data_IF_190018415643
#
_entry.id   IF_190018415643
#
_cell.length_a   1.000
_cell.length_b   1.000
_cell.length_c   1.000
_cell.angle_alpha   90.00
_cell.angle_beta   90.00
_cell.angle_gamma   90.00
#
_symmetry.space_group_name_H-M   'P 1'
#
loop_
_entity.id
_entity.type
_entity.pdbx_description
1 polymer ?
#
# COMPACT_ATOMS: atom_id res chain seq x y z
N UNK A 1 -23.92 17.80 -10.59
CA UNK A 1 -23.17 17.57 -9.29
C UNK A 1 -23.27 17.86 -8.26
N UNK A 2 -23.74 17.03 -6.62
CA UNK A 2 -24.04 17.30 -5.58
C UNK A 2 -23.17 17.94 -4.87
N UNK A 3 -22.05 18.93 -4.49
CA UNK A 3 -21.27 18.98 -3.83
C UNK A 3 -21.32 17.82 -2.31
N UNK A 4 -20.96 17.47 -1.95
CA UNK A 4 -20.70 16.70 -0.85
C UNK A 4 -19.66 17.71 0.18
N UNK A 5 -20.85 18.22 0.96
CA UNK A 5 -19.81 19.42 1.85
C UNK A 5 -18.65 18.52 2.51
N UNK A 6 -17.89 18.96 2.17
CA UNK A 6 -16.77 18.97 3.17
C UNK A 6 -16.84 19.20 4.81
N UNK A 7 -17.79 18.20 5.67
CA UNK A 7 -17.90 18.54 6.72
C UNK A 7 -16.74 18.88 7.44
N UNK A 8 -16.17 20.31 8.50
CA UNK A 8 -14.63 20.19 8.79
C UNK A 8 -14.56 18.95 9.91
N UNK A 9 -14.27 18.18 9.79
CA UNK A 9 -13.28 17.37 10.61
C UNK A 9 -12.64 17.84 12.38
N UNK A 10 -13.71 18.02 12.56
CA UNK A 10 -13.84 18.46 14.49
C UNK A 10 -12.74 18.08 14.93
N UNK A 11 -11.69 18.82 15.18
CA UNK A 11 -9.97 18.15 15.45
C UNK A 11 -10.72 17.59 16.94
N UNK A 12 -10.92 16.23 16.96
CA UNK A 12 -10.46 15.51 18.19
C UNK A 12 -9.22 14.75 18.20
N UNK A 13 -8.29 15.54 18.04
CA UNK A 13 -6.97 15.96 18.09
C UNK A 13 -7.07 15.08 19.70
N UNK A 14 -6.77 13.08 19.31
CA UNK A 14 -5.74 12.36 20.52
C UNK A 14 -4.97 13.73 20.94
N UNK A 15 -4.56 14.09 22.26
CA UNK A 15 -3.45 14.72 22.72
C UNK A 15 -2.07 13.84 22.16
N UNK A 16 -1.08 14.48 21.40
CA UNK A 16 0.05 13.74 21.27
C UNK A 16 0.40 13.08 22.46
N UNK A 17 0.82 12.08 22.81
CA UNK A 17 1.49 11.37 23.72
C UNK A 17 2.45 12.91 24.18
N UNK A 18 1.99 12.93 25.46
CA UNK A 18 2.80 13.76 26.43
C UNK A 18 4.15 13.60 25.96
N UNK A 19 5.07 14.44 25.27
CA UNK A 19 6.58 14.26 25.08
C UNK A 19 7.06 13.56 26.09
N UNK A 20 6.84 13.92 27.33
CA UNK A 20 7.02 13.38 28.53
C UNK A 20 7.20 12.33 29.02
N UNK A 21 6.51 11.37 28.22
CA UNK A 21 5.98 10.18 28.78
C UNK A 21 6.71 8.99 27.71
N UNK A 22 6.21 9.20 26.67
CA UNK A 22 7.04 8.26 25.97
C UNK A 22 8.39 8.63 25.40
N UNK A 23 9.30 9.97 26.06
CA UNK A 23 10.39 10.57 25.87
C UNK A 23 11.18 9.70 27.12
N UNK A 24 10.41 10.05 28.25
CA UNK A 24 10.87 9.58 29.40
C UNK A 24 10.76 7.64 29.73
N UNK A 25 10.25 6.90 28.82
CA UNK A 25 10.30 5.65 28.77
C UNK A 25 11.30 5.39 27.77
N UNK A 26 11.48 5.89 27.19
CA UNK A 26 12.64 5.33 25.63
C UNK A 26 13.93 5.73 26.40
N UNK A 27 14.35 6.34 27.36
CA UNK A 27 15.37 7.21 27.83
C UNK A 27 16.11 6.16 28.43
N UNK A 28 14.77 4.96 28.99
CA UNK A 28 15.45 4.20 29.99
C UNK A 28 14.83 2.54 29.48
N UNK A 29 14.62 2.89 28.58
CA UNK A 29 14.38 1.80 27.28
C UNK A 29 15.97 0.68 27.27
N UNK A 30 16.34 -0.30 26.98
CA UNK A 30 17.21 -0.68 26.27
C UNK A 30 17.52 0.13 24.63
N UNK A 31 16.33 0.54 24.13
CA UNK A 31 16.48 0.89 22.84
C UNK A 31 16.70 2.52 22.69
N UNK A 32 17.36 3.03 24.11
CA UNK A 32 18.06 4.43 24.24
C UNK A 32 18.74 4.75 23.14
N UNK A 33 19.39 4.22 22.86
CA UNK A 33 20.79 4.41 21.85
C UNK A 33 20.19 4.91 20.39
N UNK A 34 19.09 3.94 20.16
CA UNK A 34 17.84 3.90 18.98
C UNK A 34 17.24 5.48 18.74
N UNK A 35 16.65 5.90 19.90
CA UNK A 35 15.99 7.05 20.27
C UNK A 35 17.05 7.94 19.90
N UNK A 36 18.23 8.39 20.66
CA UNK A 36 18.94 9.38 20.26
C UNK A 36 18.99 9.24 18.99
N UNK A 37 20.01 8.78 18.03
CA UNK A 37 19.51 8.86 16.83
C UNK A 37 18.00 9.33 15.56
N UNK A 38 17.60 8.34 15.95
CA UNK A 38 15.88 9.00 16.13
C UNK A 38 15.96 10.39 16.26
N UNK A 39 15.67 11.36 17.21
CA UNK A 39 15.53 12.71 17.58
C UNK A 39 16.65 13.56 16.91
N UNK A 40 18.19 12.83 16.71
CA UNK A 40 19.24 13.26 15.95
C UNK A 40 18.80 13.09 14.16
N UNK A 41 17.52 12.62 14.04
CA UNK A 41 17.16 12.26 12.07
C UNK A 41 18.01 11.64 11.65
N UNK A 42 19.33 11.13 12.19
CA UNK A 42 20.31 9.79 11.80
C UNK A 42 19.92 8.61 11.21
N UNK A 43 20.35 8.33 10.25
CA UNK A 43 19.91 7.03 9.55
C UNK A 43 20.15 5.45 10.51
N UNK A 44 19.51 4.90 10.92
CA UNK A 44 19.91 3.39 11.91
C UNK A 44 21.04 2.48 10.75
N UNK A 45 21.42 2.26 11.60
CA UNK A 45 22.66 1.33 10.95
C UNK A 45 22.17 -0.72 11.18
N UNK A 46 22.67 -1.73 10.56
CA UNK A 46 22.18 -2.91 9.88
C UNK A 46 22.22 -3.29 11.98
N UNK A 47 22.74 -3.09 12.33
CA UNK A 47 23.17 -3.38 14.02
C UNK A 47 21.47 -3.02 14.76
N UNK A 48 21.33 -1.46 14.57
CA UNK A 48 20.24 -0.93 15.31
C UNK A 48 19.16 -1.82 14.73
N UNK A 49 18.92 -1.78 13.56
CA UNK A 49 17.91 -2.79 13.08
C UNK A 49 17.47 -4.33 13.75
N UNK A 50 18.53 -5.09 14.02
CA UNK A 50 18.89 -6.58 14.25
C UNK A 50 18.36 -6.41 16.03
N UNK A 51 18.96 -4.96 16.40
CA UNK A 51 18.57 -4.68 17.61
C UNK A 51 16.33 -4.33 18.36
N UNK A 52 16.34 -4.08 17.63
CA UNK A 52 15.01 -3.49 16.87
C UNK A 52 14.17 -4.31 16.77
N UNK A 53 14.54 -5.76 15.68
CA UNK A 53 14.07 -6.77 15.51
C UNK A 53 14.00 -7.89 16.87
N UNK A 54 15.41 -8.14 17.66
CA UNK A 54 15.04 -8.70 18.52
C UNK A 54 14.84 -8.75 19.83
N UNK A 55 14.16 -7.19 20.29
CA UNK A 55 13.53 -6.32 21.12
C UNK A 55 12.22 -6.85 21.68
N UNK A 56 11.85 -7.43 22.57
CA UNK A 56 10.69 -7.86 23.19
C UNK A 56 9.67 -6.18 23.73
N UNK A 57 10.67 -5.01 23.80
CA UNK A 57 10.19 -3.70 23.88
C UNK A 57 8.88 -3.28 22.96
N UNK A 58 7.73 -3.76 22.73
CA UNK A 58 6.88 -3.39 21.58
C UNK A 58 6.29 -2.02 21.74
N UNK A 59 6.12 -1.86 22.96
CA UNK A 59 6.05 0.03 23.63
C UNK A 59 6.71 0.73 22.91
N UNK A 60 8.20 0.56 23.32
CA UNK A 60 9.58 0.94 22.72
C UNK A 60 9.87 1.28 21.02
N UNK A 61 9.42 -0.05 20.43
CA UNK A 61 9.31 0.49 19.23
C UNK A 61 8.50 0.79 18.65
N UNK A 62 7.18 0.76 18.92
CA UNK A 62 5.78 1.63 18.63
C UNK A 62 5.73 3.19 18.79
N UNK A 63 6.50 3.32 19.69
CA UNK A 63 6.90 5.02 19.97
C UNK A 63 8.03 5.60 19.66
N UNK A 64 8.76 5.31 19.02
CA UNK A 64 10.20 5.47 18.40
C UNK A 64 9.26 5.67 16.66
N UNK A 65 8.68 4.76 16.61
CA UNK A 65 8.15 4.32 15.11
C UNK A 65 7.02 5.92 14.76
N UNK A 66 5.94 5.87 16.06
CA UNK A 66 5.31 7.19 16.06
C UNK A 66 5.91 8.50 15.97
N UNK A 67 7.09 8.41 16.56
CA UNK A 67 7.65 9.93 16.96
C UNK A 67 8.25 9.89 15.37
N UNK A 68 8.71 9.07 14.58
CA UNK A 68 8.80 9.13 12.77
C UNK A 68 7.56 9.50 12.40
N UNK A 69 6.55 8.42 12.41
CA UNK A 69 5.95 8.79 11.82
C UNK A 69 4.74 10.31 11.61
N UNK A 70 4.66 10.69 12.50
CA UNK A 70 4.30 12.03 12.94
C UNK A 70 5.40 13.17 12.20
N UNK A 71 6.41 13.30 12.78
CA UNK A 71 7.52 14.10 12.19
C UNK A 71 7.25 14.45 11.18
N UNK A 72 6.99 12.99 9.82
CA UNK A 72 6.82 13.11 8.63
C UNK A 72 5.36 13.46 8.04
N UNK A 73 4.57 12.87 8.59
CA UNK A 73 3.33 13.28 8.10
C UNK A 73 2.69 14.08 9.25
N UNK A 74 2.86 14.56 10.10
CA UNK A 74 1.92 14.91 11.46
C UNK A 74 0.48 14.17 11.71
N UNK A 75 -0.38 14.23 11.97
CA UNK A 75 -1.61 13.46 11.78
C UNK A 75 -2.15 12.79 10.83
N UNK A 76 -1.82 13.26 9.92
CA UNK A 76 -2.48 12.94 8.63
C UNK A 76 -2.24 11.32 8.37
N UNK A 77 -3.79 10.61 8.10
CA UNK A 77 -3.17 9.40 6.84
C UNK A 77 -4.40 9.36 5.41
N UNK A 78 -3.15 8.95 4.44
CA UNK A 78 -3.42 8.78 3.77
C UNK A 78 -4.00 7.89 2.91
N UNK A 79 -5.25 7.86 1.83
CA UNK A 79 -5.77 6.73 1.15
C UNK A 79 -5.86 7.19 -0.25
N UNK A 80 -6.31 5.84 -0.85
CA UNK A 80 -6.90 6.73 -2.39
C UNK A 80 -8.10 5.24 -2.62
N UNK A 81 -9.07 6.05 -3.47
CA UNK A 81 -9.56 4.78 -3.90
C UNK A 81 -9.72 4.74 -5.26
N UNK A 82 -8.67 3.18 -5.39
CA UNK A 82 -8.75 2.32 -6.43
C UNK A 82 -9.53 1.43 -6.88
N UNK A 83 -9.38 0.84 -8.67
CA UNK A 83 -9.80 -0.38 -8.61
C UNK A 83 -8.66 -1.22 -9.39
N UNK A 84 -8.87 -2.53 -9.16
CA UNK A 84 -8.11 -3.63 -9.04
C UNK A 84 -8.48 -4.48 -10.44
N UNK A 85 -7.62 -4.34 -11.58
CA UNK A 85 -7.79 -5.42 -12.42
C UNK A 85 -6.52 -6.25 -12.53
N UNK A 86 -7.21 -7.79 -12.45
CA UNK A 86 -6.21 -8.83 -12.39
C UNK A 86 -6.54 -9.52 -13.21
N UNK A 87 -6.06 -9.02 -14.16
CA UNK A 87 -6.27 -9.27 -15.80
C UNK A 87 -5.43 -10.88 -16.55
N UNK A 88 -4.96 -11.67 -15.54
CA UNK A 88 -4.57 -12.96 -15.57
C UNK A 88 -3.94 -14.16 -14.36
N UNK A 89 -4.65 -15.07 -14.06
CA UNK A 89 -3.83 -15.17 -13.16
C UNK A 89 -2.91 -16.86 -13.29
N UNK A 90 -2.52 -16.94 -14.62
CA UNK A 90 -2.05 -18.00 -15.24
C UNK A 90 -0.37 -17.36 -14.87
N UNK A 91 0.77 -17.83 -14.44
CA UNK A 91 2.07 -17.79 -14.11
C UNK A 91 3.23 -18.94 -13.86
N UNK A 92 4.27 -18.23 -14.70
CA UNK A 92 5.81 -19.50 -14.32
C UNK A 92 7.07 -19.19 -13.15
N UNK A 93 6.12 -18.29 -12.23
CA UNK A 93 6.83 -18.44 -10.94
C UNK A 93 6.98 -19.71 -9.92
N UNK A 94 6.25 -19.97 -9.87
CA UNK A 94 5.93 -21.13 -8.52
C UNK A 94 6.34 -20.52 -7.26
N UNK A 95 6.07 -18.92 -6.74
CA UNK A 95 6.12 -18.46 -5.86
C UNK A 95 5.44 -19.55 -3.94
N UNK A 96 5.96 -19.65 -3.38
CA UNK A 96 5.69 -20.54 -2.30
C UNK A 96 4.57 -20.08 -1.31
N UNK A 97 4.29 -18.86 -1.44
CA UNK A 97 3.56 -17.79 -1.02
C UNK A 97 2.26 -17.91 -1.21
N UNK A 98 2.51 -17.60 -2.73
CA UNK A 98 1.52 -17.04 -3.62
C UNK A 98 0.16 -17.93 -3.93
N UNK A 99 -0.92 -17.88 -3.49
CA UNK A 99 -2.57 -18.22 -3.74
C UNK A 99 -3.16 -18.11 -4.96
N UNK A 100 -2.79 -16.77 -5.62
CA UNK A 100 -3.77 -16.14 -6.75
C UNK A 100 -3.29 -16.95 -8.07
N UNK A 101 -2.26 -17.74 -8.06
CA UNK A 101 -1.53 -18.19 -9.89
C UNK A 101 -2.30 -19.63 -9.85
N UNK A 102 -2.94 -19.73 -11.10
CA UNK A 102 -3.39 -20.99 -11.64
C UNK A 102 -1.94 -22.14 -11.09
N UNK A 103 -2.61 -22.81 -10.49
CA UNK A 103 -1.75 -24.55 -10.30
C UNK A 103 -2.65 -25.64 -9.72
N UNK A 104 -2.08 -27.08 -9.84
CA UNK A 104 -2.68 -28.17 -9.57
C UNK A 104 -3.75 -28.19 -8.27
N UNK A 105 -4.78 -28.17 -8.22
CA UNK A 105 -5.75 -28.50 -7.13
C UNK A 105 -5.78 -26.77 -6.55
N UNK A 106 -5.11 -25.56 -7.57
CA UNK A 106 -5.24 -24.28 -6.95
C UNK A 106 -6.62 -23.59 -8.12
N UNK A 107 -7.15 -22.40 -8.06
CA UNK A 107 -8.20 -21.48 -9.08
C UNK A 107 -7.76 -22.00 -10.59
N UNK A 108 -9.07 -21.86 -11.00
CA UNK A 108 -9.00 -22.36 -12.91
C UNK A 108 -7.99 -21.31 -13.31
N UNK A 109 -7.11 -21.51 -14.49
CA UNK A 109 -6.43 -20.60 -15.31
C UNK A 109 -7.37 -19.16 -15.90
N UNK A 110 -6.95 -18.18 -15.73
CA UNK A 110 -8.02 -17.53 -16.55
C UNK A 110 -6.99 -16.50 -17.05
N UNK A 111 -7.60 -15.42 -18.50
CA UNK A 111 -7.04 -14.39 -19.24
C UNK A 111 -7.82 -13.21 -19.69
N UNK A 112 -8.41 -12.44 -18.86
CA UNK A 112 -8.94 -11.78 -19.23
C UNK A 112 -8.95 -10.83 -20.66
N UNK A 113 -10.07 -11.26 -21.87
CA UNK A 113 -10.00 -10.33 -22.75
C UNK A 113 -10.15 -9.10 -22.68
N UNK A 114 -10.03 -7.79 -23.41
CA UNK A 114 -10.43 -6.55 -23.19
C UNK A 114 -11.42 -5.94 -23.31
N UNK A 115 -12.64 -6.91 -23.65
CA UNK A 115 -14.42 -6.68 -23.67
C UNK A 115 -14.21 -7.20 -21.97
N UNK A 116 -13.51 -8.04 -21.00
CA UNK A 116 -13.87 -8.54 -19.86
C UNK A 116 -13.12 -7.44 -19.11
N UNK A 117 -12.51 -6.92 -19.85
CA UNK A 117 -11.38 -5.56 -19.17
C UNK A 117 -12.49 -4.29 -18.63
N UNK A 118 -12.88 -4.32 -19.66
CA UNK A 118 -13.84 -3.22 -19.87
C UNK A 118 -15.28 -3.15 -19.02
N UNK A 119 -15.62 -4.55 -19.45
CA UNK A 119 -16.53 -4.75 -18.68
C UNK A 119 -16.71 -4.55 -16.86
N UNK A 120 -15.46 -5.05 -16.22
CA UNK A 120 -15.00 -5.03 -14.92
C UNK A 120 -14.56 -3.72 -14.49
N UNK A 121 -14.29 -2.77 -15.54
CA UNK A 121 -14.12 -0.86 -15.27
C UNK A 121 -15.46 -0.72 -15.22
N UNK A 122 -16.37 -1.17 -16.20
CA UNK A 122 -17.66 -0.69 -16.26
C UNK A 122 -18.32 -0.51 -14.90
N UNK A 123 -18.65 -1.99 -14.60
CA UNK A 123 -18.97 -2.50 -13.16
C UNK A 123 -19.16 -1.41 -12.17
N UNK A 124 -18.36 -0.63 -12.27
CA UNK A 124 -17.97 0.47 -10.64
C UNK A 124 -17.68 1.69 -11.70
N UNK A 125 -18.32 2.15 -12.68
CA UNK A 125 -18.18 3.19 -13.37
C UNK A 125 -18.65 4.45 -12.16
N UNK A 126 -19.73 4.36 -11.62
CA UNK A 126 -20.24 5.66 -10.40
C UNK A 126 -19.98 5.68 -9.52
N UNK A 127 -18.55 4.74 -9.56
CA UNK A 127 -17.82 4.78 -8.47
C UNK A 127 -16.65 6.00 -8.99
N UNK A 128 -16.39 7.03 -8.19
CA UNK A 128 -15.19 7.75 -8.73
C UNK A 128 -14.15 7.09 -8.10
N UNK A 129 -13.17 6.70 -8.81
CA UNK A 129 -11.82 6.20 -8.53
C UNK A 129 -11.11 6.81 -9.51
N UNK A 130 -9.94 7.18 -8.73
CA UNK A 130 -8.64 8.33 -9.54
C UNK A 130 -7.54 7.58 -9.65
N UNK A 131 -7.44 6.03 -9.40
CA UNK A 131 -6.37 5.16 -9.96
C UNK A 131 -7.28 3.77 -10.53
N UNK A 132 -6.31 3.12 -11.13
CA UNK A 132 -6.44 2.22 -12.09
C UNK A 132 -5.76 1.06 -11.45
N UNK A 133 -5.50 -0.17 -10.67
CA UNK A 133 -4.19 -0.84 -10.33
C UNK A 133 -4.12 -2.54 -11.02
N UNK A 134 -3.32 -2.37 -11.71
CA UNK A 134 -2.89 -3.67 -12.58
C UNK A 134 -1.54 -4.34 -12.24
N UNK A 135 -2.45 -6.07 -11.48
CA UNK A 135 -1.73 -6.99 -11.20
C UNK A 135 -1.87 -8.39 -11.65
N UNK A 136 -1.14 -8.95 -11.70
CA UNK A 136 -1.48 -10.25 -12.91
C UNK A 136 -0.19 -11.36 -12.17
N UNK A 137 -0.47 -12.40 -13.14
CA UNK A 137 0.37 -13.60 -12.76
C UNK A 137 1.03 -13.24 -13.86
N UNK A 138 2.35 -13.46 -14.36
CA UNK A 138 3.75 -13.68 -15.06
C UNK A 138 3.37 -14.49 -16.04
N UNK A 139 2.57 -14.05 -17.41
CA UNK A 139 2.05 -15.19 -18.39
C UNK A 139 3.02 -15.35 -19.45
N UNK A 140 3.64 -16.42 -19.92
CA UNK A 140 4.86 -16.40 -20.83
C UNK A 140 4.21 -16.33 -22.45
N UNK A 141 3.05 -16.49 -22.14
CA UNK A 141 2.68 -15.89 -23.96
C UNK A 141 1.81 -14.88 -24.25
N UNK A 142 1.69 -14.17 -23.25
CA UNK A 142 0.58 -13.08 -23.76
C UNK A 142 2.03 -12.16 -24.79
N UNK A 143 1.67 -11.39 -26.05
CA UNK A 143 2.23 -10.89 -26.52
C UNK A 143 2.42 -9.23 -25.92
N UNK A 144 3.48 -8.55 -26.33
CA UNK A 144 3.40 -7.38 -25.74
C UNK A 144 2.85 -6.38 -26.22
N UNK A 145 1.85 -6.92 -26.95
CA UNK A 145 0.32 -5.93 -28.02
C UNK A 145 -0.68 -5.77 -27.12
N UNK A 146 -0.76 -7.20 -26.17
CA UNK A 146 -1.78 -7.34 -25.39
C UNK A 146 -1.98 -6.40 -24.34
N UNK A 147 -0.58 -5.96 -23.50
CA UNK A 147 -0.35 -5.10 -22.74
C UNK A 147 -1.01 -3.20 -23.38
N UNK A 148 -0.61 -3.29 -24.86
CA UNK A 148 -0.71 -1.76 -24.71
C UNK A 148 -1.99 -1.40 -25.05
N UNK A 149 -2.86 -3.20 -25.47
CA UNK A 149 -4.40 -3.05 -25.89
C UNK A 149 -5.56 -2.51 -24.56
N UNK A 150 -4.30 -3.33 -23.08
CA UNK A 150 -5.21 -3.33 -22.01
C UNK A 150 -4.87 -2.08 -21.68
N UNK A 151 -3.83 -1.62 -21.71
CA UNK A 151 -3.72 0.40 -21.18
C UNK A 151 -4.67 1.14 -22.21
N UNK A 152 -4.33 0.98 -23.52
CA UNK A 152 -5.67 1.73 -24.51
C UNK A 152 -7.37 1.60 -24.31
N UNK A 153 -7.49 0.53 -23.56
CA UNK A 153 -9.11 -0.09 -22.59
C UNK A 153 -9.10 0.51 -21.59
N UNK A 154 -8.63 0.84 -20.49
CA UNK A 154 -8.03 1.24 -19.46
C UNK A 154 -8.79 3.29 -19.58
N UNK A 155 -7.48 3.16 -20.51
CA UNK A 155 -7.66 4.56 -20.45
C UNK A 155 -9.12 5.46 -21.30
N UNK A 156 -9.49 4.69 -22.41
CA UNK A 156 -11.03 4.85 -23.05
C UNK A 156 -11.73 4.85 -22.29
N UNK A 157 -12.08 3.49 -21.16
CA UNK A 157 -12.89 2.86 -20.12
C UNK A 157 -13.05 4.68 -19.37
N UNK A 158 -11.81 4.88 -18.19
CA UNK A 158 -11.40 5.75 -17.59
C UNK A 158 -10.53 6.29 -18.05
N UNK A 159 -10.23 7.22 -18.35
CA UNK A 159 -9.50 8.70 -18.77
C UNK A 159 -8.68 9.41 -17.84
N UNK A 160 -9.93 9.62 -17.00
CA UNK A 160 -9.11 10.56 -15.78
C UNK A 160 -8.09 9.84 -14.56
N UNK A 161 -8.53 8.68 -14.93
CA UNK A 161 -7.73 7.45 -13.89
C UNK A 161 -5.91 7.39 -14.36
N UNK A 162 -5.72 7.35 -13.28
CA UNK A 162 -4.19 7.38 -13.55
C UNK A 162 -4.04 5.82 -13.12
N UNK A 163 -3.18 5.12 -14.60
CA UNK A 163 -2.93 4.29 -14.47
C UNK A 163 -1.38 3.53 -13.91
N UNK A 164 -1.64 2.50 -12.90
CA UNK A 164 -0.28 1.93 -12.19
C UNK A 164 -0.48 0.12 -12.52
N UNK A 165 0.92 0.05 -13.26
CA UNK A 165 1.03 -0.94 -14.06
C UNK A 165 2.48 -0.85 -14.33
N UNK A 166 2.93 -2.45 -14.16
CA UNK A 166 4.20 -3.00 -15.36
C UNK A 166 5.49 -2.08 -14.75
#
# INVERSE_FOLDING_TARGET
MKNIPNAPLTETAFPPLSPSIAHRYLQHSPLASIYDKVMEGKRLSFADGLALWESDDLNGIGALANIVRETKNGNNTYYVRNQHINYTNVCNKGCKFCSFYAQKDGPAPYTMTMDDVRLKLEQTRHIPVTEIHMVAGIHPKLPYSYYLELLDTVKATRPEAHIKSF
#
